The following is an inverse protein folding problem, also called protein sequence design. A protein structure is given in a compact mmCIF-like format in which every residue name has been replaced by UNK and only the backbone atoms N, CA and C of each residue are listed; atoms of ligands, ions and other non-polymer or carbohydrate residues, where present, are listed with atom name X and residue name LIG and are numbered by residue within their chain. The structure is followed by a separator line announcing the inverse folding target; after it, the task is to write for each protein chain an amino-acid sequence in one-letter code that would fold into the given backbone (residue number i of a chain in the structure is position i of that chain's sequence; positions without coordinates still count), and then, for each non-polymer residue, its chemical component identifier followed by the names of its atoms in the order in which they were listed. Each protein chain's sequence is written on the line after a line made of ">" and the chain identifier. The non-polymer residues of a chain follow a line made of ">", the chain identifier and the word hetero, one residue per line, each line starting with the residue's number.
data_IF_630798803860
#
_entry.id   IF_630798803860
#
_cell.length_a   1.000
_cell.length_b   1.000
_cell.length_c   1.000
_cell.angle_alpha   90.00
_cell.angle_beta   90.00
_cell.angle_gamma   90.00
#
_symmetry.space_group_name_H-M   'P 1'
#
loop_
_entity.id
_entity.type
_entity.pdbx_description
1 polymer ?
#
# COMPACT_ATOMS: atom_id res chain seq x y z
N UNK A 1 -3.38 -6.50 6.72
CA UNK A 1 -2.32 -5.67 5.99
C UNK A 1 -1.10 -5.87 6.71
N UNK A 2 -0.78 -5.37 8.17
CA UNK A 2 0.14 -5.16 9.09
C UNK A 2 0.91 -6.48 9.46
N UNK A 3 0.05 -7.24 10.36
CA UNK A 3 0.20 -8.89 9.78
C UNK A 3 0.79 -9.49 8.95
N UNK A 4 0.23 -9.31 7.76
CA UNK A 4 0.41 -9.80 6.58
C UNK A 4 1.78 -9.26 6.02
N UNK A 5 2.18 -8.31 6.43
CA UNK A 5 3.89 -7.78 6.58
C UNK A 5 4.95 -8.25 7.22
N UNK A 6 4.29 -8.19 8.92
CA UNK A 6 4.94 -8.87 9.67
C UNK A 6 5.83 -10.39 9.34
N UNK A 7 4.70 -11.19 8.92
CA UNK A 7 4.84 -12.42 8.61
C UNK A 7 5.50 -12.88 7.09
N UNK A 8 5.40 -12.05 6.39
CA UNK A 8 5.82 -12.16 5.02
C UNK A 8 7.30 -11.44 5.48
N UNK A 9 7.53 -10.40 6.47
CA UNK A 9 8.61 -9.85 6.70
C UNK A 9 10.21 -10.23 7.27
N UNK A 10 11.01 -11.01 6.58
CA UNK A 10 12.43 -11.01 6.96
C UNK A 10 13.16 -10.28 7.15
N UNK A 11 14.12 -10.23 7.97
CA UNK A 11 15.17 -9.20 8.04
C UNK A 11 16.01 -8.37 6.66
N UNK A 12 15.87 -9.24 6.41
CA UNK A 12 16.84 -9.19 5.11
C UNK A 12 16.57 -8.79 3.62
N UNK A 13 15.20 -9.00 3.74
CA UNK A 13 13.99 -9.10 2.08
C UNK A 13 14.06 -7.92 1.98
N UNK A 14 13.91 -7.08 0.82
CA UNK A 14 12.94 -6.61 -0.08
C UNK A 14 11.43 -6.56 -0.19
N UNK A 15 11.25 -5.91 0.07
CA UNK A 15 9.32 -6.18 0.04
C UNK A 15 8.33 -4.96 0.39
N UNK A 16 7.68 -5.61 -0.86
CA UNK A 16 6.65 -4.16 -1.26
C UNK A 16 5.36 -5.11 -0.48
N UNK A 17 4.31 -4.46 0.01
CA UNK A 17 3.06 -5.06 0.41
C UNK A 17 1.95 -4.31 -0.21
N UNK A 18 1.53 -4.96 -0.97
CA UNK A 18 0.07 -3.74 -1.75
C UNK A 18 -1.41 -4.83 -1.57
N UNK A 19 -1.99 -3.91 -0.64
CA UNK A 19 -3.72 -4.87 -0.80
C UNK A 19 -4.12 -4.31 -1.65
N UNK A 20 -5.02 -5.40 -2.05
CA UNK A 20 -5.75 -5.47 -3.31
C UNK A 20 -6.99 -5.98 -2.74
N UNK A 21 -7.97 -5.60 -3.45
CA UNK A 21 -9.25 -6.26 -3.40
C UNK A 21 -10.32 -5.96 -4.49
N UNK A 22 -10.55 -7.33 -4.92
CA UNK A 22 -11.08 -7.83 -6.14
C UNK A 22 -10.54 -7.42 -7.04
N UNK A 23 -9.27 -7.39 -7.10
CA UNK A 23 -8.27 -7.27 -8.68
C UNK A 23 -7.58 -5.76 -8.87
N UNK A 24 -8.38 -5.13 -7.64
CA UNK A 24 -7.98 -3.40 -7.71
C UNK A 24 -7.08 -3.50 -6.32
N UNK A 25 -5.42 -2.65 -6.89
CA UNK A 25 -4.59 -1.80 -5.81
C UNK A 25 -5.22 -1.24 -5.07
N UNK A 26 -5.05 -0.67 -3.78
CA UNK A 26 -5.35 -0.32 -2.76
C UNK A 26 -4.29 0.59 -2.38
N UNK A 27 -4.66 1.60 -0.88
CA UNK A 27 -3.70 1.95 -0.15
C UNK A 27 -4.01 1.19 1.16
N UNK A 28 -3.24 1.53 2.33
CA UNK A 28 -1.88 2.05 2.25
C UNK A 28 -0.62 0.90 1.59
N UNK A 29 0.04 1.12 1.01
CA UNK A 29 1.27 0.14 -0.04
C UNK A 29 2.31 0.07 1.56
N UNK A 30 2.80 -0.31 1.64
CA UNK A 30 4.34 -1.01 2.73
C UNK A 30 5.34 -1.28 1.56
N UNK A 31 6.27 -0.72 2.53
CA UNK A 31 7.77 -1.06 1.72
C UNK A 31 8.68 -1.27 3.42
N UNK A 32 9.34 -2.00 2.37
CA UNK A 32 10.46 -2.56 3.41
C UNK A 32 11.56 -1.31 3.42
N UNK A 33 12.25 -1.22 4.49
CA UNK A 33 13.69 -0.52 4.98
C UNK A 33 14.35 -0.15 3.62
N UNK A 34 14.48 -0.89 2.84
CA UNK A 34 15.52 -0.95 1.85
C UNK A 34 15.29 0.12 0.74
N UNK A 35 13.59 0.35 0.73
CA UNK A 35 13.09 0.99 -0.12
C UNK A 35 13.38 2.44 0.30
N UNK A 36 13.69 3.25 1.06
CA UNK A 36 13.53 4.86 1.87
C UNK A 36 14.10 5.33 1.07
N UNK A 37 15.46 5.26 0.86
CA UNK A 37 16.80 5.86 -0.23
C UNK A 37 16.17 6.36 -1.93
N UNK A 38 15.17 5.43 -2.13
CA UNK A 38 14.61 5.36 -3.33
C UNK A 38 13.74 6.08 -3.27
N UNK A 39 12.50 6.25 -1.91
CA UNK A 39 11.92 6.40 -1.91
C UNK A 39 11.35 8.11 -1.86
N UNK A 40 12.77 8.46 -1.10
CA UNK A 40 13.10 9.97 -0.79
C UNK A 40 13.50 10.41 -2.16
N UNK A 41 14.25 9.93 -2.75
CA UNK A 41 14.60 10.53 -3.98
C UNK A 41 13.67 10.98 -4.99
N UNK A 42 12.53 10.27 -5.09
CA UNK A 42 11.71 10.23 -5.78
C UNK A 42 10.87 11.33 -5.75
N UNK A 43 10.47 11.73 -7.13
CA UNK A 43 10.11 13.00 -7.77
C UNK A 43 8.75 13.17 -7.95
N UNK A 44 7.86 12.27 -7.93
CA UNK A 44 6.62 11.73 -8.81
C UNK A 44 5.70 11.97 -7.41
N UNK A 45 4.33 11.81 -7.67
CA UNK A 45 3.29 11.75 -6.84
C UNK A 45 3.09 10.48 -6.06
N UNK A 46 3.02 10.27 -4.92
CA UNK A 46 3.02 8.55 -4.28
C UNK A 46 4.36 7.98 -4.86
N UNK A 47 4.28 6.26 -4.39
CA UNK A 47 5.36 5.81 -4.82
C UNK A 47 4.92 4.38 -6.03
N UNK A 48 4.03 5.17 -6.84
CA UNK A 48 3.13 3.85 -7.48
C UNK A 48 4.45 3.73 -8.48
N UNK A 49 5.13 4.74 -9.10
CA UNK A 49 6.35 4.16 -9.75
C UNK A 49 7.17 3.10 -9.47
N UNK A 50 7.51 3.46 -8.28
CA UNK A 50 8.15 2.43 -7.17
C UNK A 50 7.97 1.28 -7.56
N UNK A 51 6.71 0.50 -7.16
CA UNK A 51 5.47 -0.61 -7.35
C UNK A 51 6.29 -1.37 -8.63
N UNK A 52 5.59 -0.65 -9.45
CA UNK A 52 5.85 -0.78 -11.37
C UNK A 52 7.27 -1.31 -11.55
N UNK A 53 8.48 -0.62 -10.91
CA UNK A 53 9.62 -0.84 -10.83
C UNK A 53 10.03 -2.11 -10.44
N UNK A 54 9.35 -3.10 -9.81
CA UNK A 54 10.18 -3.48 -8.02
C UNK A 54 9.09 -4.56 -7.82
N UNK A 55 8.16 -5.27 -9.47
CA UNK A 55 6.91 -6.22 -9.14
C UNK A 55 8.02 -7.24 -8.85
N UNK A 56 9.37 -7.83 -8.83
CA UNK A 56 9.66 -8.77 -7.86
C UNK A 56 9.74 -9.08 -6.44
N UNK A 57 9.59 -7.43 -5.99
CA UNK A 57 9.43 -7.17 -4.70
C UNK A 57 8.14 -7.17 -4.02
N UNK A 58 7.33 -7.13 -5.20
CA UNK A 58 5.98 -6.61 -5.04
C UNK A 58 4.89 -8.13 -4.33
N UNK A 59 4.73 -8.31 -2.96
CA UNK A 59 3.23 -9.26 -2.33
C UNK A 59 2.22 -8.37 -2.49
N UNK A 60 1.00 -8.99 -3.33
CA UNK A 60 -0.16 -8.66 -3.44
C UNK A 60 -1.16 -9.42 -2.11
N UNK A 61 -1.58 -8.59 -1.34
CA UNK A 61 -2.82 -8.89 -0.07
C UNK A 61 -4.31 -8.90 -0.11
N UNK A 62 -4.83 -9.74 -0.54
CA UNK A 62 -6.32 -9.61 -0.43
C UNK A 62 -7.06 -9.49 0.59
N UNK A 63 -7.79 -8.37 0.30
CA UNK A 63 -8.51 -7.57 1.34
C UNK A 63 -10.18 -8.34 1.49
N UNK A 64 -10.47 -8.26 2.82
CA UNK A 64 -12.06 -8.60 3.14
C UNK A 64 -13.17 -7.46 2.49
N UNK A 65 -12.68 -6.42 2.25
CA UNK A 65 -13.82 -5.29 2.08
C UNK A 65 -12.81 -4.34 1.10
N UNK A 66 -13.21 -3.17 0.66
CA UNK A 66 -12.88 -2.38 -0.37
C UNK A 66 -12.68 -1.06 0.42
N UNK A 67 -12.06 -0.85 1.44
CA UNK A 67 -11.83 0.03 2.93
C UNK A 67 -9.97 0.47 2.14
N UNK A 68 -9.34 -0.57 1.72
CA UNK A 68 -7.80 0.22 1.24
C UNK A 68 -8.59 0.63 -0.70
N UNK A 69 -9.04 0.81 -1.11
CA UNK A 69 -10.08 1.52 -1.92
C UNK A 69 -10.38 2.74 -1.91
N UNK A 70 -10.81 3.45 -1.06
CA UNK A 70 -11.52 4.50 -0.31
C UNK A 70 -10.25 5.51 0.29
N UNK A 71 -9.72 6.78 -0.32
CA UNK A 71 -9.70 8.02 0.12
C UNK A 71 -10.87 8.96 0.72
N UNK A 72 -10.47 9.79 1.51
CA UNK A 72 -11.49 10.59 2.47
C UNK A 72 -10.45 11.82 2.59
N UNK A 73 -10.29 12.28 1.32
CA UNK A 73 -10.18 13.63 0.98
C UNK A 73 -10.90 14.73 1.12
N UNK A 74 -12.59 14.54 0.77
CA UNK A 74 -13.32 15.59 0.87
C UNK A 74 -14.10 15.82 2.44
N UNK A 75 -14.48 16.81 2.84
CA UNK A 75 -15.71 16.47 3.85
C UNK A 75 -17.05 15.96 3.68
N UNK A 76 -17.54 15.78 2.74
CA UNK A 76 -18.77 14.69 1.54
C UNK A 76 -17.95 13.24 2.23
N UNK A 77 -16.82 13.04 1.43
CA UNK A 77 -16.20 11.65 1.72
C UNK A 77 -16.19 11.70 3.16
N UNK A 78 -15.85 12.10 4.05
CA UNK A 78 -15.29 12.17 5.73
C UNK A 78 -17.30 11.80 6.07
N UNK A 79 -17.98 12.66 5.58
CA UNK A 79 -19.29 11.98 6.12
C UNK A 79 -20.33 11.08 5.74
N UNK A 80 -19.82 10.64 4.77
CA UNK A 80 -20.18 8.66 4.21
C UNK A 80 -19.36 8.01 5.35
N UNK A 81 -18.49 8.29 5.98
CA UNK A 81 -18.34 7.13 7.26
C UNK A 81 -18.64 7.51 8.33
N UNK A 82 -19.13 8.93 8.13
CA UNK A 82 -19.52 9.25 9.86
C UNK A 82 -21.00 9.22 10.46
N UNK A 83 -21.83 8.64 9.50
CA UNK A 83 -23.05 8.26 9.84
C UNK A 83 -23.33 7.41 10.93
N UNK A 84 -24.23 7.20 12.07
CA UNK A 84 -24.34 6.66 13.50
C UNK A 84 -25.05 5.38 12.58
#
# INVERSE_FOLDING_TARGET
>A
LIHEFTDLFDSESSLIIVPVFKGQRGNPVLFSRQFRDIILQHKGEGCRDIVLKHPECVREVEMGNDNVLQDVDTLEDYKMFCTD
#
